data_IF_117841469415
#
_entry.id   IF_117841469415
#
_cell.length_a   1.000
_cell.length_b   1.000
_cell.length_c   1.000
_cell.angle_alpha   90.00
_cell.angle_beta   90.00
_cell.angle_gamma   90.00
#
_symmetry.space_group_name_H-M   'P 1'
#
loop_
_entity.id
_entity.type
_entity.pdbx_description
1 polymer ?
#
# COMPACT_ATOMS: atom_id res chain seq x y z
N UNK A 1 -6.72 -15.88 5.37
CA UNK A 1 -7.24 -15.55 3.90
C UNK A 1 -7.51 -16.30 3.30
N UNK A 2 -8.34 -16.96 2.21
CA UNK A 2 -8.14 -17.99 1.29
C UNK A 2 -6.92 -17.79 0.24
N UNK A 3 -6.00 -19.11 -0.08
CA UNK A 3 -5.19 -18.59 -1.08
C UNK A 3 -5.26 -17.94 -2.19
N UNK A 4 -6.71 -18.24 -2.67
CA UNK A 4 -7.69 -17.94 -3.97
C UNK A 4 -8.12 -16.43 -3.74
N UNK A 5 -7.88 -15.73 -2.74
CA UNK A 5 -8.39 -14.28 -2.29
C UNK A 5 -7.52 -13.19 -2.89
N UNK A 6 -7.88 -12.06 -3.20
CA UNK A 6 -7.09 -10.78 -3.13
C UNK A 6 -7.63 -9.62 -2.15
N UNK A 7 -6.20 -8.80 -1.22
CA UNK A 7 -7.02 -7.58 -0.94
C UNK A 7 -6.51 -6.71 -1.68
N UNK A 8 -7.76 -5.85 -1.79
CA UNK A 8 -7.35 -4.84 -2.64
C UNK A 8 -7.35 -3.30 -1.87
N UNK A 9 -6.02 -2.41 -1.73
CA UNK A 9 -6.39 -1.49 -0.70
C UNK A 9 -6.61 -0.13 -1.68
N UNK A 10 -7.12 0.55 -1.73
CA UNK A 10 -7.33 1.87 -2.22
C UNK A 10 -6.99 3.11 -1.89
N UNK A 11 -5.92 3.40 -2.40
CA UNK A 11 -5.08 4.73 -1.40
C UNK A 11 -4.10 5.69 -2.43
N UNK A 12 -4.10 6.70 -1.64
CA UNK A 12 -3.07 7.55 -2.28
C UNK A 12 -1.52 7.15 -2.11
N UNK A 13 -1.26 6.27 -2.83
CA UNK A 13 0.18 5.58 -2.89
C UNK A 13 1.52 6.41 -3.30
N UNK A 14 2.12 7.13 -2.68
CA UNK A 14 2.87 8.41 -3.20
C UNK A 14 4.09 8.10 -3.66
N UNK A 15 4.17 9.06 -5.11
CA UNK A 15 5.26 8.77 -6.03
C UNK A 15 6.74 9.64 -5.31
N UNK A 16 7.49 8.59 -5.95
CA UNK A 16 8.70 9.24 -5.79
C UNK A 16 8.82 11.36 -5.89
N UNK A 17 9.73 11.46 -5.44
CA UNK A 17 10.49 12.52 -6.27
C UNK A 17 9.29 14.03 -5.23
N UNK A 18 9.21 14.93 -5.98
CA UNK A 18 8.76 16.34 -5.31
C UNK A 18 7.55 17.06 -6.02
N UNK A 19 7.29 16.18 -7.42
CA UNK A 19 6.33 16.82 -8.22
C UNK A 19 4.78 17.09 -7.64
N UNK A 20 4.18 17.55 -7.93
CA UNK A 20 2.91 18.06 -6.89
C UNK A 20 1.85 16.78 -7.33
N UNK A 21 1.38 16.07 -6.35
CA UNK A 21 0.56 15.22 -5.94
C UNK A 21 -0.74 15.29 -4.71
N UNK A 22 -1.86 15.03 -5.09
CA UNK A 22 -2.73 15.19 -4.23
C UNK A 22 -2.35 14.12 -2.67
N UNK A 23 -1.86 13.18 -2.97
CA UNK A 23 -1.64 12.32 -1.95
C UNK A 23 -1.08 12.77 -0.74
N UNK A 24 0.17 13.95 -1.21
CA UNK A 24 0.63 14.70 -0.49
C UNK A 24 0.68 15.57 0.56
N UNK A 25 -0.83 15.61 -0.13
CA UNK A 25 -1.43 16.98 0.93
C UNK A 25 -2.72 16.49 1.97
N UNK A 26 -2.80 15.10 0.93
CA UNK A 26 -3.38 14.13 2.39
C UNK A 26 -2.73 13.57 3.44
N UNK A 27 -1.26 13.49 3.02
CA UNK A 27 -0.67 12.42 4.21
C UNK A 27 -0.26 13.66 5.07
N UNK A 28 -0.52 15.16 4.52
CA UNK A 28 0.07 16.16 5.99
C UNK A 28 -1.62 16.21 6.77
N UNK A 29 -2.66 15.80 5.75
CA UNK A 29 -4.09 16.13 6.71
C UNK A 29 -3.96 14.81 8.17
N UNK A 30 -3.59 13.79 7.31
CA UNK A 30 -3.87 12.28 8.34
C UNK A 30 -2.61 12.74 9.50
N UNK A 31 -1.22 13.25 9.45
CA UNK A 31 -0.48 13.78 10.27
C UNK A 31 -0.92 14.23 11.33
N UNK A 32 -2.21 15.32 10.49
CA UNK A 32 -2.32 16.18 12.00
C UNK A 32 -3.98 15.76 12.65
N UNK A 33 -4.90 14.68 11.82
CA UNK A 33 -5.91 13.83 12.05
C UNK A 33 -5.83 13.02 12.93
N UNK A 34 -5.13 12.05 12.69
CA UNK A 34 -4.52 11.02 12.96
C UNK A 34 -3.12 10.20 13.32
N UNK A 35 -2.75 10.40 14.93
CA UNK A 35 -1.55 10.17 15.63
C UNK A 35 -0.90 8.64 15.11
N UNK A 36 0.43 9.20 14.22
CA UNK A 36 1.10 8.37 13.14
C UNK A 36 0.25 7.83 11.89
N UNK A 37 -0.79 8.28 11.49
CA UNK A 37 -0.87 8.06 10.14
C UNK A 37 -0.24 8.75 9.32
N UNK A 38 -0.18 7.84 8.26
CA UNK A 38 0.65 8.57 6.57
C UNK A 38 0.43 8.00 5.86
N UNK A 39 0.47 8.70 4.66
CA UNK A 39 0.35 7.54 3.48
C UNK A 39 1.49 7.30 3.04
N UNK A 40 1.35 5.99 1.87
CA UNK A 40 2.59 5.16 2.32
C UNK A 40 3.17 5.44 0.25
N UNK A 41 4.73 5.10 0.30
CA UNK A 41 4.98 4.44 -1.02
C UNK A 41 4.75 2.86 -1.35
N UNK A 42 5.08 2.75 -2.59
CA UNK A 42 4.76 1.07 -2.76
C UNK A 42 5.29 -0.09 -2.14
N UNK A 43 6.64 0.83 -1.93
CA UNK A 43 7.88 -0.05 -0.90
C UNK A 43 7.03 -0.13 0.45
N UNK A 44 6.50 1.00 1.18
CA UNK A 44 6.32 0.63 2.66
C UNK A 44 4.55 -0.31 2.09
N UNK A 45 4.07 -0.10 1.51
CA UNK A 45 3.03 -0.60 1.42
C UNK A 45 3.32 -2.37 1.27
N UNK A 46 4.21 -2.65 0.31
CA UNK A 46 5.17 -4.27 -0.07
C UNK A 46 6.15 -4.43 1.36
N UNK A 47 6.48 -3.76 2.22
CA UNK A 47 7.04 -3.87 3.51
C UNK A 47 5.47 -4.51 4.56
N UNK A 48 5.11 -3.34 4.58
CA UNK A 48 3.70 -3.71 5.40
C UNK A 48 3.03 -5.39 5.32
N UNK A 49 2.37 -5.23 3.92
CA UNK A 49 1.98 -6.59 3.38
C UNK A 49 2.74 -7.67 4.08
N UNK A 50 3.68 -7.85 3.66
CA UNK A 50 4.69 -8.97 3.96
C UNK A 50 4.70 -9.16 5.56
N UNK A 51 5.28 -7.85 6.15
CA UNK A 51 4.80 -8.42 7.29
C UNK A 51 3.06 -8.81 7.88
N UNK A 52 1.65 -8.11 7.35
CA UNK A 52 0.63 -8.90 7.77
C UNK A 52 0.43 -10.58 6.92
N UNK A 53 1.41 -10.94 6.37
CA UNK A 53 1.05 -11.96 5.70
C UNK A 53 0.64 -11.91 4.19
N UNK A 54 0.49 -11.12 3.50
CA UNK A 54 0.39 -10.78 2.57
C UNK A 54 1.90 -10.36 1.39
N UNK A 55 1.38 -10.42 -0.10
CA UNK A 55 2.57 -9.59 -0.95
C UNK A 55 1.58 -9.02 -1.75
N UNK A 56 2.20 -7.85 -2.22
CA UNK A 56 1.78 -6.95 -3.60
C UNK A 56 2.01 -7.53 -4.75
N UNK A 57 1.01 -7.56 -5.33
CA UNK A 57 1.19 -8.62 -7.14
C UNK A 57 1.06 -7.42 -7.85
N UNK A 58 0.87 -5.73 -8.04
CA UNK A 58 0.55 -4.84 -8.69
C UNK A 58 -0.01 -3.54 -7.54
N UNK A 59 0.30 -2.24 -8.43
CA UNK A 59 -0.16 -1.15 -7.88
C UNK A 59 -0.72 -0.29 -9.24
N UNK A 60 -2.35 -0.18 -9.05
CA UNK A 60 -3.13 -0.08 -10.50
C UNK A 60 -3.14 1.58 -10.26
N UNK A 61 -2.87 2.77 -10.82
CA UNK A 61 -3.17 4.18 -10.71
C UNK A 61 -4.67 4.14 -11.68
N UNK A 62 -5.45 5.08 -10.80
CA UNK A 62 -6.67 5.31 -11.41
C UNK A 62 -6.48 6.25 -11.86
N UNK A 63 -8.01 7.13 -12.63
CA UNK A 63 -8.04 8.51 -12.69
C UNK A 63 -8.09 9.57 -12.12
N UNK A 64 -8.98 8.95 -10.67
CA UNK A 64 -8.88 10.71 -10.07
C UNK A 64 -7.96 10.22 -8.91
N UNK A 65 -6.29 10.17 -9.40
CA UNK A 65 -5.83 10.33 -7.65
C UNK A 65 -5.31 8.83 -6.98
N UNK A 66 -6.59 8.18 -6.35
CA UNK A 66 -5.51 7.12 -5.55
C UNK A 66 -5.16 5.89 -6.47
N UNK A 67 -4.35 4.85 -6.00
CA UNK A 67 -4.36 3.31 -7.20
C UNK A 67 -4.69 2.46 -5.73
N UNK A 68 -5.19 0.70 -6.53
CA UNK A 68 -5.21 0.59 -6.25
C UNK A 68 -3.69 -0.77 -5.66
N UNK A 69 -3.64 -0.71 -4.69
CA UNK A 69 -2.30 -2.05 -4.47
C UNK A 69 -3.86 -3.28 -4.21
N UNK A 70 -3.16 -4.28 -5.06
CA UNK A 70 -3.10 -5.63 -5.08
C UNK A 70 -2.52 -6.41 -4.55
N UNK A 71 -2.49 -7.17 -3.71
CA UNK A 71 -2.25 -8.05 -2.30
C UNK A 71 -2.72 -9.60 -2.81
N UNK A 72 -2.06 -10.71 -2.37
CA UNK A 72 -2.34 -12.01 -2.52
C UNK A 72 -2.14 -12.52 -0.99
N UNK A 73 -2.66 -13.72 -0.19
CA UNK A 73 -1.91 -13.94 0.95
C UNK A 73 -0.56 -14.81 0.66
N UNK A 74 0.02 -14.47 1.26
CA UNK A 74 1.66 -15.55 1.01
C UNK A 74 1.34 -17.19 1.14
N UNK A 75 2.06 -17.41 0.77
CA UNK A 75 1.50 -19.32 1.00
C UNK A 75 2.82 -19.21 2.16
N UNK A 76 2.40 -20.52 3.53
CA UNK A 76 3.20 -20.86 4.18
C UNK A 76 4.76 -21.39 3.90
N UNK A 77 4.92 -21.68 2.60
CA UNK A 77 6.37 -21.67 2.12
C UNK A 77 7.34 -20.50 1.67
N UNK A 78 6.58 -19.64 1.94
CA UNK A 78 6.99 -18.00 1.56
C UNK A 78 7.35 -17.46 3.04
N UNK A 79 7.21 -17.74 3.63
CA UNK A 79 7.69 -17.64 5.32
C UNK A 79 8.78 -17.68 5.66
N UNK A 80 9.49 -18.60 5.08
CA UNK A 80 10.25 -18.99 5.75
C UNK A 80 11.86 -18.95 5.41
N UNK A 81 11.73 -17.70 4.21
CA UNK A 81 13.30 -17.18 3.79
C UNK A 81 13.67 -15.87 4.45
N UNK A 82 13.09 -15.27 5.77
CA UNK A 82 13.16 -14.00 6.21
C UNK A 82 13.81 -14.08 6.84
#
# INVERSE_FOLDING_TARGET
>A
MPSTSRLLLVEFVLPPGNEPFLGKWVDLHMLVMAPGARERTADEYQSLLVRAGSTTCSVVPTAVGPSVVEAMPLEAADIGNG
#
